data_IF_237129259681
#
_entry.id   IF_237129259681
#
_cell.length_a   1.000
_cell.length_b   1.000
_cell.length_c   1.000
_cell.angle_alpha   90.00
_cell.angle_beta   90.00
_cell.angle_gamma   90.00
#
_symmetry.space_group_name_H-M   'P 1'
#
loop_
_entity.id
_entity.type
_entity.pdbx_description
1 polymer ?
#
# COMPACT_ATOMS: atom_id res chain seq x y z
N UNK A 1 64.23 1.41 3.70
CA UNK A 1 62.97 2.67 3.59
C UNK A 1 62.64 2.94 1.87
N UNK A 2 61.79 1.39 1.64
CA UNK A 2 61.32 1.95 0.13
C UNK A 2 59.68 1.42 0.00
N UNK A 3 59.06 2.43 0.02
CA UNK A 3 57.80 2.89 -0.18
C UNK A 3 57.27 2.15 -1.73
N UNK A 4 56.58 1.22 -1.78
CA UNK A 4 55.72 0.77 -2.93
C UNK A 4 54.80 1.23 -2.74
N UNK A 5 54.67 2.38 -4.17
CA UNK A 5 53.20 2.90 -4.86
C UNK A 5 53.08 2.19 -5.47
N UNK A 6 51.45 1.45 -5.76
CA UNK A 6 50.89 0.83 -6.35
C UNK A 6 49.42 0.99 -6.40
N UNK A 7 48.86 1.81 -7.42
CA UNK A 7 48.50 1.49 -8.16
C UNK A 7 46.45 1.06 -7.43
N UNK A 8 45.85 2.30 -7.66
CA UNK A 8 44.62 2.47 -7.59
C UNK A 8 44.12 1.84 -9.13
N UNK A 9 43.17 0.61 -9.17
CA UNK A 9 42.96 0.42 -10.42
C UNK A 9 41.49 1.11 -10.71
N UNK A 10 41.64 2.37 -11.66
CA UNK A 10 40.64 2.73 -12.58
C UNK A 10 39.21 1.80 -12.87
N UNK A 11 38.44 1.86 -12.04
CA UNK A 11 37.37 0.43 -12.21
C UNK A 11 36.53 1.15 -13.40
N UNK A 12 36.81 0.95 -14.87
CA UNK A 12 36.18 1.56 -16.21
C UNK A 12 34.50 0.39 -15.78
N UNK A 13 33.40 1.33 -15.31
CA UNK A 13 32.22 0.88 -15.01
C UNK A 13 31.63 0.35 -16.78
N UNK A 14 31.19 -0.71 -17.30
CA UNK A 14 30.61 -0.50 -18.61
C UNK A 14 29.82 -0.11 -18.65
N UNK A 15 29.66 1.06 -20.14
CA UNK A 15 28.28 1.97 -20.78
C UNK A 15 27.30 1.06 -20.27
N UNK A 16 26.19 1.80 -19.44
CA UNK A 16 25.16 1.04 -19.50
C UNK A 16 24.32 0.93 -20.93
N UNK A 17 23.76 -0.20 -21.17
CA UNK A 17 23.48 -0.51 -22.32
C UNK A 17 22.43 0.88 -22.86
N UNK A 18 22.51 1.39 -24.05
CA UNK A 18 21.44 2.66 -24.18
C UNK A 18 20.20 1.63 -24.80
N UNK A 19 19.06 1.71 -24.31
CA UNK A 19 17.72 1.50 -24.06
C UNK A 19 17.27 2.06 -25.72
N UNK A 20 17.64 1.22 -27.20
CA UNK A 20 17.28 2.10 -28.74
C UNK A 20 15.97 1.10 -28.61
N UNK A 21 14.67 2.12 -28.36
CA UNK A 21 13.71 2.15 -28.98
C UNK A 21 13.05 2.08 -30.15
N UNK A 22 13.27 1.11 -31.19
CA UNK A 22 12.18 1.42 -32.37
C UNK A 22 11.53 2.27 -32.90
N UNK A 23 11.82 3.19 -33.15
CA UNK A 23 11.05 4.59 -33.22
C UNK A 23 9.53 4.21 -34.02
N UNK A 24 9.59 3.40 -34.98
CA UNK A 24 8.34 3.01 -35.59
C UNK A 24 7.01 1.95 -34.46
N UNK A 25 7.98 1.36 -33.21
CA UNK A 25 7.41 0.34 -32.83
C UNK A 25 6.49 1.55 -31.68
N UNK A 26 7.15 2.11 -31.47
CA UNK A 26 6.74 3.69 -30.96
C UNK A 26 5.84 4.40 -31.56
N UNK A 27 5.65 4.62 -32.62
CA UNK A 27 4.68 4.93 -33.47
C UNK A 27 3.32 4.48 -33.65
N UNK A 28 3.46 3.36 -34.13
CA UNK A 28 2.16 2.01 -34.33
C UNK A 28 1.47 1.78 -32.91
N UNK A 29 2.49 1.69 -31.64
CA UNK A 29 1.78 1.80 -30.64
C UNK A 29 1.27 3.27 -30.48
N UNK A 30 1.38 4.17 -30.41
CA UNK A 30 0.38 5.26 -30.16
C UNK A 30 -0.56 5.55 -30.80
N UNK A 31 -0.10 5.29 -31.97
CA UNK A 31 -1.15 4.93 -33.28
C UNK A 31 -2.36 4.09 -33.09
N UNK A 32 -2.11 3.00 -32.55
CA UNK A 32 -2.94 2.37 -31.45
C UNK A 32 -3.82 2.57 -29.99
N UNK A 33 -3.49 3.78 -29.44
CA UNK A 33 -3.41 3.73 -28.00
C UNK A 33 -4.54 4.69 -28.68
N UNK A 34 -4.72 5.57 -29.80
CA UNK A 34 -5.14 7.05 -29.98
C UNK A 34 -6.56 6.18 -30.82
N UNK A 35 -6.23 5.53 -31.52
CA UNK A 35 -7.96 4.55 -31.73
C UNK A 35 -8.35 3.81 -30.65
N UNK A 36 -8.01 3.61 -29.39
CA UNK A 36 -8.54 3.39 -28.68
C UNK A 36 -9.30 3.74 -28.28
N UNK A 37 -8.59 4.93 -28.02
CA UNK A 37 -9.25 6.02 -26.97
C UNK A 37 -10.47 7.19 -27.77
N UNK A 38 -10.22 7.31 -29.17
CA UNK A 38 -11.47 7.87 -30.12
C UNK A 38 -12.89 6.74 -29.94
N UNK A 39 -12.50 5.37 -29.58
CA UNK A 39 -13.77 4.60 -29.13
C UNK A 39 -14.30 4.64 -27.80
N UNK A 40 -13.38 5.51 -27.32
CA UNK A 40 -14.54 5.51 -25.34
C UNK A 40 -15.20 6.67 -25.89
N UNK A 41 -16.39 6.67 -24.51
CA UNK A 41 -17.19 7.60 -24.39
C UNK A 41 -16.41 9.01 -23.93
N UNK A 42 -16.41 9.89 -24.59
CA UNK A 42 -15.74 11.21 -24.12
C UNK A 42 -15.72 12.12 -22.38
N UNK A 43 -16.81 11.35 -22.41
CA UNK A 43 -16.66 11.46 -20.81
C UNK A 43 -15.85 10.95 -19.84
N UNK A 44 -15.25 9.68 -20.20
CA UNK A 44 -14.64 8.98 -19.69
C UNK A 44 -13.02 10.16 -19.31
N UNK A 45 -12.50 10.44 -20.73
CA UNK A 45 -11.45 11.60 -20.64
C UNK A 45 -11.47 13.16 -20.15
N UNK A 46 -12.71 13.32 -19.62
CA UNK A 46 -13.22 14.60 -19.05
C UNK A 46 -11.96 14.80 -18.11
N UNK A 47 -11.42 16.41 -18.25
CA UNK A 47 -10.51 16.51 -17.02
C UNK A 47 -11.45 17.14 -15.53
N UNK A 48 -10.82 16.48 -14.78
CA UNK A 48 -11.83 16.53 -12.81
C UNK A 48 -11.82 18.25 -13.24
N UNK A 49 -12.61 18.39 -12.19
CA UNK A 49 -13.00 20.02 -11.83
C UNK A 49 -12.29 20.05 -11.12
N UNK A 50 -11.77 21.58 -10.26
CA UNK A 50 -10.96 21.98 -8.99
C UNK A 50 -11.92 21.34 -8.12
N UNK A 51 -13.47 21.17 -7.86
CA UNK A 51 -13.55 20.56 -6.84
C UNK A 51 -13.98 19.49 -6.97
N UNK A 52 -13.88 18.66 -7.62
CA UNK A 52 -13.57 17.20 -7.88
C UNK A 52 -11.72 17.08 -6.97
N UNK A 53 -11.13 17.76 -7.47
CA UNK A 53 -9.54 17.89 -7.18
C UNK A 53 -9.41 17.96 -5.83
N UNK A 54 -10.00 19.15 -5.45
CA UNK A 54 -10.19 19.31 -3.61
C UNK A 54 -10.46 18.38 -2.88
N UNK A 55 -12.37 17.40 -3.24
CA UNK A 55 -12.53 16.55 -3.10
C UNK A 55 -11.27 15.02 -2.66
N UNK A 56 -11.00 14.66 -3.71
CA UNK A 56 -10.25 14.30 -4.05
C UNK A 56 -8.80 14.06 -3.25
N UNK A 57 -8.16 15.32 -3.11
CA UNK A 57 -7.28 15.74 -2.45
C UNK A 57 -7.31 15.09 -0.63
N UNK A 58 -8.63 15.60 -0.19
CA UNK A 58 -9.26 15.96 0.99
C UNK A 58 -9.51 14.42 1.44
N UNK A 59 -9.44 13.81 0.80
CA UNK A 59 -9.56 12.03 1.14
C UNK A 59 -8.45 11.37 0.77
N UNK A 60 -7.78 11.68 0.50
CA UNK A 60 -5.76 11.10 0.79
C UNK A 60 -5.60 11.31 1.94
N UNK A 61 -5.81 12.69 2.35
CA UNK A 61 -5.11 12.89 3.70
C UNK A 61 -5.84 12.46 4.98
N UNK A 62 -6.86 11.74 4.77
CA UNK A 62 -7.83 11.27 6.09
C UNK A 62 -8.89 10.46 6.34
N UNK A 63 -9.14 9.90 6.08
CA UNK A 63 -9.43 8.22 6.35
C UNK A 63 -8.51 7.84 7.51
N UNK A 64 -8.21 8.57 8.38
CA UNK A 64 -8.25 8.23 9.85
C UNK A 64 -9.01 7.76 10.65
N UNK A 65 -8.97 6.13 11.24
CA UNK A 65 -10.32 5.89 11.77
C UNK A 65 -9.42 5.26 13.04
N UNK A 66 -10.44 4.79 13.79
CA UNK A 66 -9.98 4.69 15.71
C UNK A 66 -8.94 3.67 15.34
N UNK A 67 -8.71 2.84 15.22
CA UNK A 67 -7.35 2.14 14.92
C UNK A 67 -5.98 2.27 13.70
N UNK A 68 -6.48 3.38 13.27
CA UNK A 68 -5.08 3.80 12.21
C UNK A 68 -5.51 4.39 10.79
N UNK A 69 -5.37 3.96 9.68
CA UNK A 69 -5.73 4.83 8.31
C UNK A 69 -6.06 3.73 7.56
N UNK A 70 -7.00 3.84 6.86
CA UNK A 70 -7.74 3.13 5.54
C UNK A 70 -7.63 3.77 4.25
N UNK A 71 -6.88 2.36 3.86
CA UNK A 71 -6.11 2.25 2.83
C UNK A 71 -7.46 2.05 1.13
N UNK A 72 -8.03 2.48 1.46
CA UNK A 72 -9.85 2.42 0.64
C UNK A 72 -9.66 3.28 -0.73
N UNK A 73 -9.70 3.08 -1.94
CA UNK A 73 -9.26 4.53 -2.71
C UNK A 73 -10.53 5.30 -2.84
N UNK A 74 -10.47 6.20 -3.20
CA UNK A 74 -11.79 7.37 -3.42
C UNK A 74 -13.15 6.25 -3.73
N UNK A 75 -13.85 6.94 -3.46
CA UNK A 75 -14.93 6.89 -3.80
C UNK A 75 -15.58 5.49 -3.94
N UNK A 76 -15.19 4.44 -3.52
CA UNK A 76 -15.10 2.63 -3.35
C UNK A 76 -15.78 2.56 -1.78
N UNK A 77 -17.26 2.16 -2.01
CA UNK A 77 -18.71 1.86 -0.49
C UNK A 77 -17.56 0.47 0.37
N UNK A 78 -17.77 0.23 1.33
CA UNK A 78 -17.16 -0.23 2.62
C UNK A 78 -18.50 -0.86 3.22
N UNK A 79 -18.78 -2.19 2.95
CA UNK A 79 -19.54 -2.96 3.49
C UNK A 79 -19.29 -2.43 5.05
N UNK A 80 -17.51 -2.55 5.72
CA UNK A 80 -17.55 -2.53 7.13
C UNK A 80 -17.32 -0.79 7.03
N UNK A 81 -18.19 -0.14 6.66
CA UNK A 81 -17.53 1.43 7.24
C UNK A 81 -17.57 1.64 8.43
N UNK A 82 -18.04 0.79 9.56
CA UNK A 82 -17.40 1.03 10.91
C UNK A 82 -17.01 -0.21 11.48
N UNK A 83 -16.59 -1.03 11.07
CA UNK A 83 -16.37 -2.18 11.21
C UNK A 83 -14.54 -2.74 11.29
N UNK A 84 -13.78 -1.59 11.67
CA UNK A 84 -12.66 -1.13 11.06
C UNK A 84 -12.03 -2.73 11.53
N UNK A 85 -12.00 -3.61 12.13
CA UNK A 85 -10.99 -4.46 12.41
C UNK A 85 -11.15 -5.42 11.54
N UNK A 86 -12.17 -5.78 10.97
CA UNK A 86 -12.09 -6.82 10.33
C UNK A 86 -12.16 -6.15 8.19
N UNK A 87 -11.62 -4.96 8.17
CA UNK A 87 -11.91 -4.56 6.86
C UNK A 87 -10.12 -4.59 6.39
N UNK A 88 -10.02 -5.19 5.32
CA UNK A 88 -8.24 -6.27 4.75
C UNK A 88 -7.58 -4.36 4.56
N UNK A 89 -7.96 -3.51 4.27
CA UNK A 89 -7.62 -2.61 3.41
C UNK A 89 -7.09 -1.86 4.95
N UNK A 90 -7.28 -1.81 6.41
CA UNK A 90 -6.99 -1.10 7.30
C UNK A 90 -5.49 -1.23 7.90
N UNK A 91 -4.77 -0.11 7.74
CA UNK A 91 -3.45 -0.07 8.05
C UNK A 91 -3.44 0.39 9.85
N UNK A 92 -3.37 -0.76 10.53
CA UNK A 92 -3.48 -0.25 12.26
C UNK A 92 -2.41 -0.05 12.25
N UNK A 93 -2.59 1.48 13.09
CA UNK A 93 -1.34 2.54 13.99
C UNK A 93 -0.30 1.76 14.84
N UNK A 94 0.94 1.86 14.15
CA UNK A 94 1.43 0.63 15.85
C UNK A 94 1.19 1.41 17.39
N UNK A 95 0.59 2.28 17.38
CA UNK A 95 0.96 2.86 18.37
C UNK A 95 -0.57 2.31 19.00
N UNK A 96 -1.50 2.13 18.56
CA UNK A 96 -2.75 1.28 18.75
C UNK A 96 -2.56 -0.10 19.04
N UNK A 97 -1.31 -0.68 19.39
CA UNK A 97 -1.23 -1.93 19.62
C UNK A 97 -1.53 -2.38 20.76
N UNK A 98 -1.69 -1.77 21.74
CA UNK A 98 -2.55 -1.68 23.24
C UNK A 98 -4.06 -2.23 23.10
N UNK A 99 -4.58 -1.35 22.33
CA UNK A 99 -5.98 -1.21 22.09
C UNK A 99 -6.43 -2.64 21.39
N UNK A 100 -5.61 -2.67 20.62
CA UNK A 100 -6.07 -3.98 19.59
C UNK A 100 -5.53 -5.18 20.42
N UNK A 101 -4.92 -5.47 21.43
CA UNK A 101 -4.99 -6.11 22.60
C UNK A 101 -6.11 -6.59 23.29
N UNK A 102 -6.60 -5.29 23.40
CA UNK A 102 -7.14 -5.71 24.40
C UNK A 102 -9.27 -5.69 23.73
N UNK A 103 -9.30 -5.20 22.38
CA UNK A 103 -10.04 -5.71 21.22
C UNK A 103 -9.89 -7.47 21.42
N UNK A 104 -8.86 -7.97 21.09
CA UNK A 104 -8.70 -9.32 21.00
C UNK A 104 -8.92 -10.06 22.46
N UNK A 105 -8.90 -9.41 23.29
CA UNK A 105 -9.26 -10.20 24.71
C UNK A 105 -10.85 -10.09 24.96
N UNK A 106 -11.15 -8.49 24.66
CA UNK A 106 -12.63 -8.47 24.79
C UNK A 106 -13.64 -9.45 23.97
N UNK A 107 -12.89 -9.87 22.66
CA UNK A 107 -13.72 -10.76 21.65
C UNK A 107 -13.83 -12.30 21.74
N UNK A 108 -12.54 -12.30 22.71
CA UNK A 108 -12.49 -14.00 23.19
C UNK A 108 -13.52 -13.31 24.09
N UNK A 109 -13.86 -13.32 25.15
CA UNK A 109 -14.31 -12.91 26.93
C UNK A 109 -15.85 -12.98 25.98
N UNK A 110 -16.63 -12.36 24.96
CA UNK A 110 -17.86 -12.53 24.43
C UNK A 110 -17.87 -13.23 23.99
N UNK A 111 -16.76 -14.18 23.09
CA UNK A 111 -16.84 -15.17 22.70
C UNK A 111 -17.74 -16.55 23.33
N UNK A 112 -16.91 -16.50 24.75
CA UNK A 112 -17.20 -17.36 25.94
C UNK A 112 -18.83 -17.15 26.31
N UNK A 113 -18.64 -15.63 26.68
CA UNK A 113 -20.73 -15.46 27.27
C UNK A 113 -21.19 -15.83 26.30
N UNK A 114 -21.28 -16.14 24.87
CA UNK A 114 -22.14 -15.97 23.67
C UNK A 114 -22.17 -17.31 24.14
N UNK A 115 -21.23 -18.58 24.08
CA UNK A 115 -21.31 -19.49 24.03
C UNK A 115 -21.59 -20.41 25.39
N UNK A 116 -22.11 -19.85 27.04
CA UNK A 116 -22.08 -19.88 27.75
C UNK A 116 -24.14 -19.89 27.73
N UNK A 117 -24.21 -18.93 26.67
CA UNK A 117 -25.79 -18.43 27.03
C UNK A 117 -26.38 -18.84 25.76
N UNK A 118 -25.83 -19.82 24.99
CA UNK A 118 -26.38 -20.71 24.00
C UNK A 118 -26.32 -19.47 22.74
N UNK A 119 -26.05 -18.33 23.03
CA UNK A 119 -26.10 -17.35 21.52
C UNK A 119 -25.53 -17.61 20.22
N UNK A 120 -25.64 -18.90 19.73
CA UNK A 120 -24.63 -19.40 18.56
C UNK A 120 -24.81 -18.69 17.62
N UNK A 121 -25.46 -17.61 17.24
CA UNK A 121 -25.96 -16.53 15.91
C UNK A 121 -24.48 -15.78 15.83
N UNK A 122 -24.01 -15.75 17.60
CA UNK A 122 -23.69 -14.30 17.26
C UNK A 122 -22.06 -14.64 17.63
N UNK A 123 -21.90 -15.91 17.78
CA UNK A 123 -20.18 -16.64 17.81
C UNK A 123 -19.69 -16.59 16.88
N UNK A 124 -20.17 -16.78 15.68
CA UNK A 124 -19.71 -17.01 14.23
C UNK A 124 -19.08 -15.62 13.60
N UNK A 125 -19.68 -14.51 14.46
CA UNK A 125 -19.79 -13.31 13.74
C UNK A 125 -18.71 -12.81 14.87
N UNK A 126 -18.53 -12.66 16.21
CA UNK A 126 -17.50 -12.65 16.60
C UNK A 126 -15.96 -13.26 16.57
N UNK A 127 -15.60 -14.69 16.19
CA UNK A 127 -14.83 -15.42 15.79
C UNK A 127 -14.05 -14.89 14.77
N UNK A 128 -15.33 -14.65 13.47
CA UNK A 128 -14.41 -13.65 12.33
C UNK A 128 -13.61 -12.70 12.98
N UNK A 129 -14.30 -11.51 13.94
CA UNK A 129 -13.62 -10.56 14.27
C UNK A 129 -12.41 -10.71 14.66
N UNK A 130 -12.37 -11.95 15.70
CA UNK A 130 -10.89 -12.20 16.73
C UNK A 130 -10.10 -12.44 15.92
N UNK A 131 -10.33 -13.47 14.83
CA UNK A 131 -9.51 -14.30 13.92
C UNK A 131 -8.64 -12.58 12.60
N UNK A 132 -9.83 -11.70 12.36
CA UNK A 132 -8.98 -10.49 11.95
C UNK A 132 -8.27 -9.95 12.57
N UNK A 133 -8.44 -9.57 13.84
CA UNK A 133 -7.90 -8.86 14.84
C UNK A 133 -6.68 -9.12 15.35
N UNK A 134 -6.57 -10.59 15.39
CA UNK A 134 -5.02 -11.60 15.36
C UNK A 134 -4.56 -11.06 14.18
N UNK A 135 -5.08 -11.48 12.97
CA UNK A 135 -3.72 -11.05 11.92
C UNK A 135 -3.42 -10.13 11.86
N UNK A 136 -4.35 -8.89 11.94
CA UNK A 136 -3.80 -7.60 12.45
C UNK A 136 -2.21 -7.29 13.34
N UNK A 137 -2.31 -7.70 14.65
CA UNK A 137 -1.79 -7.80 15.27
C UNK A 137 -0.24 -8.28 14.90
N UNK A 138 -0.93 -9.85 14.39
CA UNK A 138 0.66 -10.00 13.48
C UNK A 138 1.48 -9.69 12.47
N UNK A 139 0.73 -8.89 11.83
CA UNK A 139 1.17 -7.77 10.79
C UNK A 139 1.87 -6.54 11.66
N UNK A 140 1.55 -5.74 12.17
CA UNK A 140 2.29 -5.25 13.33
C UNK A 140 3.37 -6.11 13.57
N UNK A 141 3.73 -7.38 14.33
CA UNK A 141 4.62 -7.64 14.49
C UNK A 141 5.84 -8.14 13.49
N UNK A 142 5.30 -7.92 11.98
CA UNK A 142 6.34 -8.35 11.17
C UNK A 142 6.56 -6.97 11.13
N UNK A 143 6.08 -6.11 10.58
CA UNK A 143 6.49 -4.92 10.62
C UNK A 143 7.22 -4.16 11.65
N UNK A 144 7.20 -4.36 13.05
CA UNK A 144 8.80 -4.73 14.00
C UNK A 144 9.64 -5.27 13.36
N UNK A 145 10.20 -6.19 13.00
CA UNK A 145 10.64 -7.25 12.96
C UNK A 145 11.10 -6.38 11.19
N UNK A 146 11.07 -6.34 10.33
CA UNK A 146 11.16 -5.84 9.39
C UNK A 146 11.78 -4.42 9.49
N UNK A 147 11.70 -2.88 10.41
CA UNK A 147 12.63 -2.23 10.67
C UNK A 147 13.89 -2.40 11.30
N UNK A 148 13.71 -3.37 11.73
CA UNK A 148 15.27 -3.55 12.66
C UNK A 148 16.47 -4.57 11.95
N UNK A 149 15.88 -4.64 10.14
CA UNK A 149 16.29 -5.05 9.45
C UNK A 149 16.83 -4.11 8.84
N UNK A 150 18.88 -4.15 8.53
CA UNK A 150 19.33 -3.07 7.56
C UNK A 150 18.72 -3.11 6.02
N UNK A 151 18.62 -1.94 5.85
CA UNK A 151 17.55 -1.68 4.39
C UNK A 151 18.24 -2.47 3.30
N UNK A 152 17.58 -3.35 2.12
CA UNK A 152 18.88 -3.99 1.15
C UNK A 152 18.66 -2.61 0.07
N UNK A 153 19.94 -2.01 -0.06
CA UNK A 153 19.57 -0.87 -1.60
C UNK A 153 19.52 -1.67 -2.32
N UNK A 154 18.59 -1.49 -3.04
CA UNK A 154 18.31 -2.23 -4.60
C UNK A 154 18.91 -1.44 -5.78
N UNK A 155 19.80 -0.28 -5.09
CA UNK A 155 20.20 0.86 -5.73
C UNK A 155 18.72 1.81 -7.06
N UNK A 156 19.07 3.10 -6.68
CA UNK A 156 18.51 4.09 -7.86
C UNK A 156 18.77 4.07 -8.86
N UNK A 157 17.77 3.42 -9.95
CA UNK A 157 18.55 4.15 -11.13
C UNK A 157 18.54 5.47 -11.59
N UNK A 158 19.52 6.07 -11.56
CA UNK A 158 20.21 7.07 -11.70
C UNK A 158 19.66 7.34 -13.56
N UNK A 159 18.54 8.07 -13.92
CA UNK A 159 17.89 8.82 -14.48
C UNK A 159 18.48 10.06 -15.45
N UNK A 160 19.62 9.91 -16.43
CA UNK A 160 20.18 11.30 -17.09
C UNK A 160 18.98 12.17 -17.36
N UNK A 161 19.00 13.42 -17.17
CA UNK A 161 18.29 14.01 -17.58
C UNK A 161 18.70 15.02 -18.85
N UNK A 162 18.35 14.54 -20.50
CA UNK A 162 19.05 15.08 -21.67
C UNK A 162 18.19 16.48 -21.45
N UNK A 163 18.92 17.39 -20.97
CA UNK A 163 18.62 19.34 -21.05
C UNK A 163 18.84 19.56 -22.54
N UNK A 164 18.01 19.89 -23.26
CA UNK A 164 17.54 20.87 -24.00
C UNK A 164 16.74 21.88 -24.12
#
# INVERSE_FOLDING_TARGET
>A
MTTRTGAFGQFQYPTPPLAVFQEELIKSYRAFLDTRRADRPAAEYREPTEQEWEEFQKHFELRKVELGTCGRPYGTPCQHEHACVRCPVLRVDPQQRRRLEEIIRNLGDRIQEARVNGWLGEVQGLQISLEAARNKLASLDRLSRTRNRTPVTLGMPIIHGEGQ
#
